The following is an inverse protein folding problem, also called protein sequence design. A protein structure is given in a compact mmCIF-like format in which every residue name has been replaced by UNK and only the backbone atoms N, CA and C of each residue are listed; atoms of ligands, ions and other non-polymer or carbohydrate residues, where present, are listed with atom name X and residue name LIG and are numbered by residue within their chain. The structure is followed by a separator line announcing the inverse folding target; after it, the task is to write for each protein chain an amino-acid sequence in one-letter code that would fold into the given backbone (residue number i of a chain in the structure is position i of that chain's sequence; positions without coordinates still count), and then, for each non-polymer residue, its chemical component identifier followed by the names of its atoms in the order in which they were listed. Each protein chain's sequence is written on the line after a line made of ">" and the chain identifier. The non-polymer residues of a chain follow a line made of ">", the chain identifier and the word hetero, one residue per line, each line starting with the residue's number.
data_IF_113612942062
#
_entry.id   IF_113612942062
#
_cell.length_a   1.000
_cell.length_b   1.000
_cell.length_c   1.000
_cell.angle_alpha   90.00
_cell.angle_beta   90.00
_cell.angle_gamma   90.00
#
_symmetry.space_group_name_H-M   'P 1'
#
loop_
_entity.id
_entity.type
_entity.pdbx_description
1 polymer ?
#
# COMPACT_ATOMS: atom_id res chain seq x y z
N UNK A 1 19.52 9.84 -12.52
CA UNK A 1 17.79 8.87 -13.45
C UNK A 1 17.81 7.57 -12.82
N UNK A 2 19.03 6.90 -13.19
CA UNK A 2 19.24 5.68 -12.67
C UNK A 2 19.67 5.59 -11.34
N UNK A 3 20.53 6.78 -10.69
CA UNK A 3 21.14 6.81 -9.74
C UNK A 3 20.16 6.85 -8.22
N UNK A 4 18.81 7.55 -8.56
CA UNK A 4 18.07 7.33 -7.22
C UNK A 4 17.17 6.06 -7.59
N UNK A 5 16.85 5.42 -8.56
CA UNK A 5 16.43 3.77 -8.81
C UNK A 5 17.32 3.35 -8.38
N UNK A 6 18.79 3.32 -7.78
CA UNK A 6 19.61 2.22 -7.59
C UNK A 6 19.98 2.40 -6.03
N UNK A 7 19.79 4.18 -5.54
CA UNK A 7 19.64 3.80 -4.40
C UNK A 7 18.64 3.54 -3.43
N UNK A 8 17.43 3.66 -4.22
CA UNK A 8 16.14 2.73 -3.40
C UNK A 8 16.25 1.43 -3.40
N UNK A 9 16.51 1.00 -4.67
CA UNK A 9 16.46 -0.64 -4.98
C UNK A 9 17.76 -1.44 -4.27
N UNK A 10 18.94 -0.78 -4.42
CA UNK A 10 19.72 -1.21 -3.59
C UNK A 10 19.25 -2.29 -1.89
N UNK A 11 18.91 -0.96 -1.00
CA UNK A 11 18.67 -1.42 0.57
C UNK A 11 17.70 -2.60 0.12
N UNK A 12 16.71 -2.66 -0.84
CA UNK A 12 15.85 -3.58 -0.74
C UNK A 12 16.42 -5.23 -1.07
N UNK A 13 17.38 -4.81 -2.15
CA UNK A 13 18.34 -6.05 -2.72
C UNK A 13 18.91 -6.33 -1.47
N UNK A 14 19.82 -5.32 -0.69
CA UNK A 14 20.91 -5.82 0.39
C UNK A 14 19.82 -6.79 0.99
N UNK A 15 18.71 -6.48 1.66
CA UNK A 15 18.26 -6.91 2.44
C UNK A 15 18.04 -8.26 1.57
N UNK A 16 17.30 -8.93 0.84
CA UNK A 16 16.65 -10.07 -0.10
C UNK A 16 18.08 -10.88 0.66
N UNK A 17 19.44 -10.63 0.46
CA UNK A 17 20.32 -11.27 0.44
C UNK A 17 20.94 -12.03 1.78
N UNK A 18 19.84 -11.28 2.82
CA UNK A 18 20.32 -11.58 4.09
C UNK A 18 18.91 -12.88 4.29
N UNK A 19 19.63 -13.90 4.84
CA UNK A 19 18.68 -14.90 4.98
C UNK A 19 18.79 -15.25 6.44
N UNK A 20 17.64 -15.48 7.57
CA UNK A 20 17.53 -15.02 8.50
C UNK A 20 16.90 -16.03 9.08
N UNK A 21 17.29 -17.70 9.97
CA UNK A 21 17.27 -18.60 10.48
C UNK A 21 16.24 -18.40 11.39
N UNK A 22 16.94 -17.53 12.67
CA UNK A 22 15.80 -17.77 13.80
C UNK A 22 14.71 -16.91 13.73
N UNK A 23 13.34 -17.50 14.85
CA UNK A 23 11.84 -17.38 14.35
C UNK A 23 11.91 -16.15 15.23
N UNK A 24 12.83 -15.81 16.30
CA UNK A 24 12.74 -14.71 16.88
C UNK A 24 13.06 -13.45 16.33
N UNK A 25 14.05 -13.11 15.67
CA UNK A 25 15.01 -12.31 14.74
C UNK A 25 14.06 -12.05 13.40
N UNK A 26 13.35 -12.99 12.82
CA UNK A 26 12.26 -12.74 11.92
C UNK A 26 11.12 -12.18 12.12
N UNK A 27 10.49 -12.41 13.65
CA UNK A 27 9.56 -11.54 14.47
C UNK A 27 9.90 -9.93 14.64
N UNK A 28 11.07 -10.02 15.23
CA UNK A 28 11.50 -8.43 15.44
C UNK A 28 11.82 -7.59 14.28
N UNK A 29 12.17 -8.34 12.95
CA UNK A 29 12.47 -7.48 11.70
C UNK A 29 10.49 -7.73 11.53
N UNK A 30 9.91 -8.25 11.80
CA UNK A 30 8.24 -7.86 11.39
C UNK A 30 7.74 -7.31 12.24
N UNK A 31 7.74 -6.97 13.58
CA UNK A 31 7.50 -5.50 14.50
C UNK A 31 8.12 -4.72 14.14
N UNK A 32 9.71 -4.70 13.43
CA UNK A 32 10.56 -3.16 12.52
C UNK A 32 9.93 -2.86 11.96
N UNK A 33 9.56 -3.46 10.71
CA UNK A 33 8.95 -3.05 9.63
C UNK A 33 7.71 -2.37 10.01
N UNK A 34 6.66 -2.92 10.91
CA UNK A 34 5.22 -2.03 11.21
C UNK A 34 6.05 -0.55 11.85
N UNK A 35 6.70 -0.90 12.76
CA UNK A 35 7.00 -0.05 13.48
C UNK A 35 7.99 1.14 12.77
N UNK A 36 8.61 0.94 11.97
CA UNK A 36 9.20 1.90 10.50
C UNK A 36 8.00 2.89 9.92
N UNK A 37 6.98 2.10 9.33
CA UNK A 37 5.73 2.58 8.65
C UNK A 37 4.92 4.13 10.04
N UNK A 38 4.78 3.50 11.24
CA UNK A 38 4.39 4.17 12.20
C UNK A 38 5.25 5.49 12.20
N UNK A 39 6.63 5.27 12.22
CA UNK A 39 7.92 6.40 12.14
C UNK A 39 7.76 7.32 11.04
N UNK A 40 6.99 6.85 10.00
CA UNK A 40 7.88 7.41 8.71
C UNK A 40 6.08 8.12 8.66
N UNK A 41 5.19 7.58 8.74
CA UNK A 41 3.68 8.05 8.97
C UNK A 41 3.39 9.66 10.08
N UNK A 42 4.03 9.39 10.87
CA UNK A 42 4.49 10.44 11.95
C UNK A 42 5.24 11.47 11.55
N UNK A 43 5.96 10.99 11.26
CA UNK A 43 6.85 12.00 10.18
C UNK A 43 6.27 12.94 9.23
N UNK A 44 6.35 12.64 8.14
CA UNK A 44 5.15 12.86 7.24
C UNK A 44 4.10 13.60 7.64
N UNK A 45 3.09 13.29 8.42
CA UNK A 45 2.21 14.47 9.25
C UNK A 45 3.25 15.71 10.34
N UNK A 46 4.36 15.28 10.42
CA UNK A 46 5.22 16.49 10.88
C UNK A 46 4.97 17.60 9.52
N UNK A 47 5.82 16.66 8.63
CA UNK A 47 6.04 17.63 7.36
C UNK A 47 5.05 18.56 6.93
N UNK A 48 3.69 17.87 7.04
CA UNK A 48 2.56 18.21 6.40
C UNK A 48 1.97 19.73 7.24
N UNK A 49 1.83 19.23 8.83
CA UNK A 49 2.06 20.49 9.06
C UNK A 49 3.28 21.62 9.00
N UNK A 50 4.02 21.53 8.46
CA UNK A 50 4.75 22.60 8.00
C UNK A 50 4.54 23.45 6.56
N UNK A 51 3.41 23.21 5.82
CA UNK A 51 2.59 23.29 4.69
C UNK A 51 1.94 25.10 5.06
N UNK A 52 2.50 25.83 4.18
CA UNK A 52 1.84 27.32 3.59
C UNK A 52 0.46 27.02 3.70
N UNK A 53 -0.47 27.51 4.43
CA UNK A 53 -1.74 27.59 4.19
C UNK A 53 -2.48 25.81 4.44
N UNK A 54 -2.28 25.56 5.47
CA UNK A 54 -2.34 24.04 5.54
C UNK A 54 -3.66 23.55 5.56
N UNK A 55 -4.94 24.30 6.16
CA UNK A 55 -6.39 24.34 5.84
C UNK A 55 -7.08 24.05 4.46
N UNK A 56 -5.96 25.26 3.52
CA UNK A 56 -6.34 25.06 1.61
C UNK A 56 -5.53 23.29 1.43
N UNK A 57 -4.41 23.10 1.63
CA UNK A 57 -3.72 21.73 1.33
C UNK A 57 -3.93 20.73 1.73
N UNK A 58 -4.47 20.91 2.90
CA UNK A 58 -5.26 19.51 3.87
C UNK A 58 -7.15 19.30 2.13
N UNK A 59 -7.66 21.09 2.28
CA UNK A 59 -8.69 20.46 1.57
C UNK A 59 -8.31 19.65 0.10
N UNK A 60 -7.12 20.37 -0.55
CA UNK A 60 -6.67 19.50 -2.10
C UNK A 60 -5.96 18.62 -1.81
N UNK A 61 -5.49 18.10 -1.13
CA UNK A 61 -5.12 16.74 -0.75
C UNK A 61 -6.14 15.65 -0.87
N UNK A 62 -7.33 15.87 0.31
CA UNK A 62 -8.44 15.30 0.54
C UNK A 62 -9.25 15.13 -1.27
N UNK A 63 -9.33 16.23 -1.86
CA UNK A 63 -9.92 16.33 -3.24
C UNK A 63 -9.20 15.61 -4.13
N UNK A 64 -7.80 15.75 -4.14
CA UNK A 64 -7.07 14.45 -5.40
C UNK A 64 -7.12 13.95 -5.24
N UNK A 65 -6.80 13.23 -3.08
CA UNK A 65 -7.02 11.65 -2.93
C UNK A 65 -8.53 11.04 -3.20
N UNK A 66 -9.42 11.55 -3.20
CA UNK A 66 -10.82 11.32 -3.25
C UNK A 66 -11.09 10.68 -5.07
N UNK A 67 -10.47 12.46 -5.51
CA UNK A 67 -10.20 11.73 -7.51
C UNK A 67 -9.71 10.48 -7.77
N UNK A 68 -8.31 10.48 -7.26
CA UNK A 68 -7.56 9.58 -7.31
C UNK A 68 -8.52 7.86 -6.87
N UNK A 69 -8.68 7.96 -6.17
CA UNK A 69 -9.32 6.77 -5.05
C UNK A 69 -10.67 6.30 -5.99
N UNK A 70 -11.67 7.25 -6.67
CA UNK A 70 -12.53 7.45 -6.93
C UNK A 70 -12.51 6.51 -8.74
N UNK A 71 -11.16 6.98 -9.01
CA UNK A 71 -11.01 6.57 -10.44
C UNK A 71 -10.33 5.21 -10.55
N UNK A 72 -9.42 5.00 -9.33
CA UNK A 72 -9.07 3.73 -9.37
C UNK A 72 -9.62 2.71 -8.81
N UNK A 73 -11.06 2.91 -8.47
CA UNK A 73 -11.61 2.27 -7.53
C UNK A 73 -12.50 1.46 -8.65
N UNK A 74 -13.15 2.24 -10.07
CA UNK A 74 -14.05 2.03 -10.84
C UNK A 74 -13.12 1.27 -12.04
N UNK A 75 -11.92 1.75 -12.23
CA UNK A 75 -11.63 0.92 -13.31
C UNK A 75 -10.92 -0.51 -12.33
N UNK A 76 -10.74 -0.61 -11.14
CA UNK A 76 -10.06 -2.13 -10.55
C UNK A 76 -11.26 -2.89 -10.44
N UNK A 77 -12.45 -2.09 -10.07
CA UNK A 77 -13.71 -3.13 -9.55
C UNK A 77 -14.19 -3.48 -11.47
N UNK A 78 -14.08 -2.64 -12.33
CA UNK A 78 -14.66 -2.81 -13.74
C UNK A 78 -13.82 -3.97 -14.27
N UNK A 79 -12.49 -4.31 -14.00
CA UNK A 79 -11.57 -5.03 -14.63
C UNK A 79 -11.90 -6.39 -13.86
N UNK A 80 -11.45 -6.22 -12.52
CA UNK A 80 -11.77 -7.37 -11.86
C UNK A 80 -13.07 -7.94 -11.69
N UNK A 81 -14.46 -7.34 -11.79
CA UNK A 81 -15.36 -7.87 -12.06
C UNK A 81 -15.62 -8.68 -13.69
N UNK A 82 -14.89 -8.21 -14.73
CA UNK A 82 -14.14 -8.72 -16.01
C UNK A 82 -14.38 -10.26 -15.89
N UNK A 83 -12.66 -10.04 -14.75
CA UNK A 83 -12.26 -11.13 -14.55
C UNK A 83 -13.00 -12.29 -13.71
N UNK A 84 -13.49 -12.16 -12.74
CA UNK A 84 -14.20 -12.92 -12.07
C UNK A 84 -15.58 -13.54 -13.16
N UNK A 85 -15.96 -12.79 -13.70
CA UNK A 85 -17.32 -13.83 -14.52
C UNK A 85 -16.36 -14.46 -15.53
N UNK A 86 -15.23 -14.37 -15.73
CA UNK A 86 -14.53 -15.32 -16.88
C UNK A 86 -13.72 -16.61 -15.63
N UNK A 87 -13.45 -16.63 -14.80
CA UNK A 87 -12.78 -16.98 -13.67
C UNK A 87 -14.48 -18.28 -12.92
N UNK A 88 -14.41 -18.58 -12.67
CA UNK A 88 -16.11 -19.88 -12.08
C UNK A 88 -15.12 -20.40 -10.40
N UNK A 89 -14.47 -19.77 -10.02
CA UNK A 89 -14.58 -20.04 -8.47
C UNK A 89 -15.34 -19.30 -7.87
N UNK A 90 -16.17 -19.91 -6.82
CA UNK A 90 -17.32 -19.80 -6.56
C UNK A 90 -16.04 -20.70 -4.70
N UNK A 91 -16.55 -19.57 -3.84
CA UNK A 91 -15.88 -19.47 -2.76
C UNK A 91 -17.07 -20.66 -1.82
N UNK A 92 -16.26 -22.24 -2.23
CA UNK A 92 -17.15 -23.50 -1.31
C UNK A 92 -17.52 -23.12 -0.29
N UNK A 93 -19.07 -23.15 0.39
CA UNK A 93 -18.84 -23.16 2.05
C UNK A 93 -18.26 -23.88 2.87
N UNK A 94 -16.98 -22.68 2.99
CA UNK A 94 -16.18 -23.30 4.04
C UNK A 94 -16.51 -23.00 5.09
N UNK A 95 -16.29 -24.13 6.80
CA UNK A 95 -16.62 -23.74 7.64
C UNK A 95 -16.26 -22.37 8.20
N UNK A 96 -17.05 -21.31 8.95
CA UNK A 96 -16.30 -20.39 9.38
C UNK A 96 -15.51 -20.49 10.40
N UNK A 97 -14.34 -19.79 10.19
CA UNK A 97 -13.17 -20.11 11.59
C UNK A 97 -13.75 -19.04 12.57
N UNK A 98 -14.15 -20.00 13.85
CA UNK A 98 -14.13 -19.79 15.28
C UNK A 98 -13.67 -18.62 15.70
N UNK A 99 -12.37 -18.31 15.76
CA UNK A 99 -11.31 -17.15 16.17
C UNK A 99 -11.25 -16.40 15.33
N UNK A 100 -11.93 -15.83 14.05
CA UNK A 100 -11.40 -14.76 13.51
C UNK A 100 -11.99 -13.67 13.96
N UNK A 101 -11.31 -12.17 14.04
CA UNK A 101 -12.18 -10.74 14.64
C UNK A 101 -13.72 -11.10 13.96
N UNK A 102 -14.55 -10.55 14.91
CA UNK A 102 -15.97 -11.26 14.68
C UNK A 102 -16.56 -9.86 13.93
N UNK A 103 -16.00 -8.70 14.09
CA UNK A 103 -15.74 -7.36 13.85
C UNK A 103 -15.42 -6.65 13.23
N UNK A 104 -15.95 -5.55 12.23
CA UNK A 104 -15.54 -5.06 11.03
C UNK A 104 -14.62 -4.02 11.69
N UNK A 105 -15.42 -3.48 12.79
CA UNK A 105 -14.30 -2.38 13.56
C UNK A 105 -13.05 -3.28 13.88
N UNK A 106 -12.84 -3.95 14.60
CA UNK A 106 -11.78 -4.53 14.78
C UNK A 106 -10.35 -5.03 13.73
N UNK A 107 -11.20 -5.56 12.79
CA UNK A 107 -10.05 -5.14 11.15
C UNK A 107 -9.71 -4.04 10.75
N UNK A 108 -10.89 -3.27 10.66
CA UNK A 108 -10.38 -1.29 10.68
C UNK A 108 -9.42 -0.82 11.91
N UNK A 109 -9.52 -1.63 12.65
CA UNK A 109 -8.32 -0.91 13.82
C UNK A 109 -7.56 -0.28 13.58
N UNK A 110 -6.55 -1.26 12.74
CA UNK A 110 -5.15 -0.85 11.89
C UNK A 110 -5.23 0.26 11.31
N UNK A 111 -5.97 -0.12 10.39
CA UNK A 111 -5.94 1.16 9.19
C UNK A 111 -6.34 2.68 10.33
N UNK A 112 -7.18 2.72 11.20
CA UNK A 112 -7.86 3.84 11.81
C UNK A 112 -6.31 3.97 12.84
N UNK A 113 -6.14 3.30 13.12
CA UNK A 113 -4.36 3.81 13.76
C UNK A 113 -3.81 4.41 13.36
N UNK A 114 -3.25 4.59 11.71
CA UNK A 114 -2.24 5.02 11.07
C UNK A 114 -2.73 6.83 10.93
N UNK A 115 -3.95 6.54 10.64
CA UNK A 115 -4.54 8.11 10.27
C UNK A 115 -4.38 8.81 11.86
N UNK A 116 -4.54 7.91 12.72
CA UNK A 116 -4.46 8.85 14.31
C UNK A 116 -2.98 8.79 14.39
N UNK A 117 -2.08 8.21 13.85
CA UNK A 117 -0.43 8.78 13.67
C UNK A 117 -0.63 9.83 12.98
N UNK A 118 -0.54 9.96 11.57
CA UNK A 118 -0.86 10.95 10.84
C UNK A 118 -1.20 12.15 11.48
N UNK A 119 -2.22 11.99 12.16
CA UNK A 119 -3.56 13.30 12.95
C UNK A 119 -2.58 13.57 14.40
N UNK A 120 -1.38 12.81 15.16
CA UNK A 120 -0.77 12.79 15.89
C UNK A 120 0.71 13.95 15.23
N UNK A 121 1.47 13.07 13.97
CA UNK A 121 2.28 14.14 13.67
C UNK A 121 1.78 15.29 13.01
N UNK A 122 1.25 15.65 12.85
CA UNK A 122 0.27 16.98 11.96
C UNK A 122 0.10 18.11 13.56
N UNK A 123 -0.42 17.43 14.49
CA UNK A 123 -0.25 18.16 15.74
C UNK A 123 0.51 18.46 16.25
N UNK A 124 1.50 17.09 16.56
CA UNK A 124 3.06 17.68 16.96
C UNK A 124 3.90 18.58 16.13
N UNK A 125 3.78 18.62 14.75
CA UNK A 125 4.12 19.65 14.13
C UNK A 125 3.47 21.08 14.16
N UNK A 126 2.44 21.29 14.46
CA UNK A 126 1.63 22.44 15.04
C UNK A 126 2.61 23.00 16.03
N UNK A 127 2.51 22.22 17.27
CA UNK A 127 2.74 23.05 18.20
C UNK A 127 4.06 23.01 18.91
N UNK A 128 5.33 22.06 17.97
CA UNK A 128 6.15 22.27 17.36
C UNK A 128 7.16 23.73 16.88
N UNK A 129 6.31 23.80 16.00
CA UNK A 129 6.52 24.08 14.75
C UNK A 129 7.22 25.72 15.29
N UNK A 130 6.26 26.03 15.69
CA UNK A 130 6.56 27.53 16.55
C UNK A 130 7.32 27.86 17.27
N UNK A 131 7.91 27.33 17.90
CA UNK A 131 9.33 26.96 18.76
C UNK A 131 10.56 26.33 18.17
N UNK A 132 10.32 25.68 16.83
CA UNK A 132 11.92 24.86 16.45
C UNK A 132 11.90 25.82 14.82
N UNK A 133 10.86 26.31 14.40
CA UNK A 133 11.00 26.77 13.24
C UNK A 133 11.44 25.60 12.10
N UNK A 134 11.22 26.35 10.85
CA UNK A 134 11.28 25.49 9.41
C UNK A 134 12.40 23.98 9.76
N UNK A 135 13.31 24.11 10.51
CA UNK A 135 14.53 22.67 11.19
C UNK A 135 13.59 21.76 11.18
N UNK A 136 12.59 21.75 11.82
CA UNK A 136 11.61 20.43 12.39
C UNK A 136 11.67 19.69 10.95
N UNK A 137 10.87 20.25 9.91
CA UNK A 137 10.00 20.25 9.13
C UNK A 137 11.19 19.13 8.39
N UNK A 138 12.28 20.28 8.16
CA UNK A 138 13.06 19.63 7.14
C UNK A 138 13.83 18.25 7.82
N UNK A 139 14.12 18.28 9.28
CA UNK A 139 14.76 17.34 10.12
C UNK A 139 13.82 16.19 9.55
N UNK A 140 12.02 16.11 9.91
CA UNK A 140 11.59 15.35 9.50
C UNK A 140 11.11 14.46 8.55
N UNK A 141 11.76 15.22 7.36
CA UNK A 141 11.48 14.80 6.18
C UNK A 141 12.92 13.68 5.82
N UNK A 142 14.34 14.56 6.28
CA UNK A 142 15.51 13.56 6.55
C UNK A 142 15.16 12.13 7.31
N UNK A 143 14.52 12.56 8.25
CA UNK A 143 13.93 11.14 9.17
C UNK A 143 13.37 9.92 8.54
N UNK A 144 12.31 10.93 7.72
CA UNK A 144 11.43 9.72 7.14
C UNK A 144 12.25 9.01 5.83
N UNK A 145 13.36 9.55 5.36
CA UNK A 145 13.90 9.04 4.34
C UNK A 145 14.68 7.78 4.68
N UNK A 146 15.51 7.91 5.92
CA UNK A 146 16.42 7.15 6.42
C UNK A 146 16.02 5.83 6.88
N UNK A 147 14.26 6.28 7.69
CA UNK A 147 13.65 5.57 7.67
C UNK A 147 12.58 4.52 6.84
N UNK A 148 13.19 5.12 5.62
CA UNK A 148 12.50 4.61 4.34
C UNK A 148 13.59 3.48 4.17
N UNK A 149 15.00 3.58 4.20
CA UNK A 149 15.65 3.27 3.55
C UNK A 149 15.76 1.89 4.37
N UNK A 150 15.91 1.85 5.71
CA UNK A 150 15.67 1.23 6.79
C UNK A 150 14.50 0.31 6.58
N UNK A 151 13.49 0.42 6.08
CA UNK A 151 12.10 0.01 5.86
C UNK A 151 12.51 -1.16 4.77
N UNK A 152 13.33 -0.56 3.36
CA UNK A 152 13.16 -1.30 2.43
C UNK A 152 14.16 -2.31 2.26
N UNK A 153 15.42 -2.62 3.38
CA UNK A 153 16.28 -3.59 3.99
C UNK A 153 15.42 -4.64 4.57
N UNK A 154 14.67 -4.05 5.49
CA UNK A 154 14.07 -5.48 6.72
C UNK A 154 12.65 -5.72 5.62
N UNK A 155 11.95 -5.23 4.43
CA UNK A 155 11.35 -5.72 3.33
C UNK A 155 11.77 -6.64 2.94
N UNK A 156 12.92 -6.61 2.26
CA UNK A 156 14.02 -7.26 1.74
C UNK A 156 14.25 -8.81 1.85
N UNK A 157 14.48 -8.49 3.55
CA UNK A 157 14.95 -9.29 4.49
C UNK A 157 13.50 -10.43 4.93
N UNK A 158 12.30 -9.44 4.80
CA UNK A 158 11.38 -10.37 4.98
C UNK A 158 10.80 -11.11 3.70
N UNK A 159 10.74 -10.64 2.37
CA UNK A 159 10.43 -11.25 1.29
C UNK A 159 11.35 -12.33 0.92
N UNK A 160 12.42 -12.78 1.20
CA UNK A 160 13.74 -13.60 1.51
C UNK A 160 12.89 -14.61 1.95
N UNK A 161 12.56 -14.20 3.47
CA UNK A 161 12.41 -15.38 4.19
C UNK A 161 10.74 -15.90 4.62
N UNK A 162 9.91 -15.23 3.38
CA UNK A 162 8.66 -15.84 3.35
C UNK A 162 8.04 -17.01 3.25
N UNK A 163 9.02 -17.94 2.91
CA UNK A 163 9.28 -19.37 2.63
C UNK A 163 8.45 -19.72 1.76
N UNK A 164 7.99 -19.01 0.69
CA UNK A 164 6.96 -19.32 -0.28
C UNK A 164 8.08 -18.89 -1.55
N UNK A 165 8.48 -20.47 -2.39
CA UNK A 165 9.14 -20.22 -3.32
C UNK A 165 8.55 -19.99 -4.62
N UNK A 166 9.47 -18.61 -5.53
CA UNK A 166 9.07 -17.69 -6.43
C UNK A 166 8.00 -19.02 -7.56
N UNK A 167 8.50 -20.56 -7.55
CA UNK A 167 7.56 -21.29 -8.57
C UNK A 167 6.28 -21.78 -8.03
N UNK A 168 5.92 -21.36 -6.37
CA UNK A 168 5.00 -22.09 -6.11
C UNK A 168 3.68 -20.29 -6.45
N UNK A 169 4.11 -19.77 -6.10
CA UNK A 169 3.86 -18.08 -6.95
C UNK A 169 3.35 -18.09 -8.02
N UNK A 170 4.40 -19.05 -9.48
CA UNK A 170 4.17 -18.79 -10.61
C UNK A 170 2.97 -19.74 -10.84
N UNK A 171 3.24 -20.91 -9.98
CA UNK A 171 1.56 -22.02 -10.65
C UNK A 171 0.49 -21.53 -9.98
N UNK A 172 0.06 -20.69 -9.04
CA UNK A 172 -1.04 -19.99 -9.24
C UNK A 172 -1.61 -19.28 -9.99
N UNK A 173 -2.03 -19.98 -11.06
CA UNK A 173 -2.35 -19.03 -12.23
C UNK A 173 -3.55 -17.93 -12.21
N UNK A 174 -4.33 -18.12 -11.16
CA UNK A 174 -5.73 -17.62 -10.66
C UNK A 174 -5.10 -15.90 -9.93
N UNK A 175 -4.08 -16.21 -8.99
CA UNK A 175 -3.31 -15.22 -7.83
C UNK A 175 -2.21 -14.42 -8.79
N UNK A 176 -1.84 -15.38 -10.07
CA UNK A 176 -1.33 -14.39 -10.83
C UNK A 176 -2.19 -13.72 -12.07
N UNK A 177 -3.41 -14.07 -12.68
CA UNK A 177 -4.12 -12.96 -12.93
C UNK A 177 -4.77 -12.16 -12.53
N UNK A 178 -5.28 -12.16 -11.29
CA UNK A 178 -5.73 -11.12 -10.36
C UNK A 178 -5.09 -9.87 -10.15
N UNK A 179 -3.35 -10.48 -9.51
CA UNK A 179 -2.61 -9.15 -9.59
C UNK A 179 -2.19 -8.67 -11.09
N UNK A 180 -2.11 -9.22 -11.91
CA UNK A 180 -1.84 -8.33 -13.44
C UNK A 180 -2.81 -7.56 -13.83
N UNK A 181 -4.11 -8.35 -13.32
CA UNK A 181 -5.61 -7.79 -13.82
C UNK A 181 -5.84 -6.11 -12.96
N UNK A 182 -5.55 -6.14 -11.37
CA UNK A 182 -5.27 -5.26 -10.89
C UNK A 182 -4.27 -4.02 -11.03
N UNK A 183 -3.06 -4.71 -11.46
CA UNK A 183 -1.75 -3.65 -11.62
C UNK A 183 -2.44 -2.86 -13.09
N UNK A 184 -3.10 -3.64 -14.30
CA UNK A 184 -3.09 -3.02 -15.28
C UNK A 184 -3.98 -2.06 -15.35
N UNK A 185 -5.11 -2.46 -14.23
CA UNK A 185 -5.94 -1.57 -14.70
C UNK A 185 -5.94 -0.38 -13.67
N UNK A 186 -4.91 -0.59 -12.36
CA UNK A 186 -4.93 0.47 -11.99
C UNK A 186 -3.47 1.77 -12.62
N UNK A 187 -3.14 0.80 -13.57
CA UNK A 187 -2.12 1.91 -14.20
C UNK A 187 -2.84 2.75 -14.94
N UNK A 188 -4.11 2.02 -16.00
CA UNK A 188 -4.82 2.51 -17.14
C UNK A 188 -5.58 3.54 -15.76
N UNK A 189 -6.04 3.78 -14.42
CA UNK A 189 -6.67 4.53 -13.72
C UNK A 189 -5.92 5.74 -13.85
N UNK A 190 -4.40 5.59 -13.26
CA UNK A 190 -3.07 6.46 -12.92
C UNK A 190 -3.12 7.69 -14.00
N UNK A 191 -3.28 6.29 -15.83
CA UNK A 191 -3.13 7.55 -16.74
C UNK A 191 -4.14 8.51 -17.06
N UNK A 192 -5.48 8.17 -16.61
CA UNK A 192 -6.96 8.88 -16.32
C UNK A 192 -6.82 9.65 -15.36
N UNK A 193 -6.40 9.54 -14.38
CA UNK A 193 -6.31 10.46 -13.03
C UNK A 193 -5.23 11.38 -13.61
N UNK A 194 -3.73 11.25 -14.33
CA UNK A 194 -3.07 12.18 -14.14
C UNK A 194 -3.28 13.63 -14.73
N UNK A 195 -4.34 13.76 -15.63
CA UNK A 195 -4.59 15.10 -16.59
C UNK A 195 -5.88 16.11 -15.23
N UNK A 196 -6.40 14.89 -14.74
CA UNK A 196 -7.10 15.54 -13.87
C UNK A 196 -6.73 16.16 -12.47
N UNK A 197 -5.26 15.42 -12.33
CA UNK A 197 -4.32 16.17 -11.29
C UNK A 197 -3.40 16.95 -11.39
N UNK A 198 -3.88 16.96 -12.50
CA UNK A 198 -2.38 18.45 -13.56
C UNK A 198 -0.78 17.61 -13.00
N UNK A 199 -1.05 16.40 -13.12
CA UNK A 199 0.40 15.39 -12.98
C UNK A 199 0.55 15.21 -14.57
N UNK A 200 1.87 14.78 -14.59
CA UNK A 200 2.04 14.11 -16.22
C UNK A 200 1.82 12.68 -15.72
N UNK A 201 1.99 12.30 -17.49
CA UNK A 201 1.49 10.76 -17.16
C UNK A 201 1.98 9.95 -16.45
N UNK A 202 3.61 10.26 -16.45
CA UNK A 202 4.40 9.11 -15.62
C UNK A 202 4.08 9.23 -14.04
N UNK A 203 3.75 10.30 -13.39
CA UNK A 203 3.33 10.87 -12.04
C UNK A 203 2.47 10.08 -11.91
N UNK A 204 1.29 10.41 -12.77
CA UNK A 204 0.05 9.45 -12.70
C UNK A 204 -0.07 7.58 -12.48
N UNK A 205 0.55 7.26 -13.24
CA UNK A 205 1.44 5.54 -13.37
C UNK A 205 2.02 5.37 -12.12
N UNK A 206 2.59 6.69 -11.48
CA UNK A 206 3.28 6.30 -10.08
C UNK A 206 2.44 6.19 -8.86
N UNK A 207 1.07 7.30 -8.88
CA UNK A 207 0.52 7.71 -7.59
C UNK A 207 -0.79 6.46 -7.88
N UNK A 208 -1.00 5.58 -8.99
CA UNK A 208 -1.77 4.19 -8.90
C UNK A 208 -0.70 2.99 -8.78
N UNK A 209 0.73 3.04 -9.14
CA UNK A 209 1.12 2.06 -8.61
C UNK A 209 1.32 1.11 -7.18
N UNK A 210 0.63 2.30 -6.20
CA UNK A 210 0.62 1.46 -4.53
C UNK A 210 0.44 0.16 -4.31
N UNK A 211 -0.82 -0.21 -5.17
CA UNK A 211 -1.44 -0.93 -4.83
C UNK A 211 -1.77 -1.42 -3.56
N UNK A 212 -2.51 -0.54 -3.26
CA UNK A 212 -3.03 -0.73 -1.26
C UNK A 212 -1.90 -0.55 -0.77
N UNK A 213 -0.36 -0.59 -0.93
CA UNK A 213 0.24 -0.22 -0.10
C UNK A 213 0.79 1.28 0.36
N UNK A 214 0.10 1.25 1.13
CA UNK A 214 -0.04 3.13 1.41
C UNK A 214 1.12 3.32 1.76
N UNK A 215 1.92 2.89 3.29
CA UNK A 215 2.48 3.44 3.71
C UNK A 215 4.08 2.88 2.99
N UNK A 216 4.44 2.36 1.68
CA UNK A 216 5.59 2.87 0.75
C UNK A 216 5.32 3.73 -0.11
N UNK A 217 4.08 4.11 -0.59
CA UNK A 217 3.48 4.40 -1.55
C UNK A 217 3.75 6.24 -1.44
N UNK A 218 3.17 6.51 0.20
CA UNK A 218 2.71 7.42 0.73
C UNK A 218 4.61 7.98 0.43
N UNK A 219 5.83 7.38 0.70
CA UNK A 219 6.92 7.71 1.04
C UNK A 219 7.26 8.22 -0.34
N UNK A 220 7.77 7.13 -1.62
CA UNK A 220 8.34 7.51 -2.67
C UNK A 220 7.99 8.35 -3.27
N UNK A 221 6.66 8.46 -3.28
CA UNK A 221 5.84 9.97 -3.77
C UNK A 221 6.28 10.77 -3.14
N UNK A 222 6.18 11.08 -2.04
CA UNK A 222 5.96 11.88 -0.77
C UNK A 222 7.95 12.93 -1.37
N UNK A 223 8.88 11.86 -0.94
CA UNK A 223 10.08 12.46 -1.45
C UNK A 223 10.49 13.01 -2.59
N UNK A 224 9.89 12.73 -3.84
CA UNK A 224 10.11 13.32 -5.15
C UNK A 224 8.83 13.87 -5.58
N UNK A 225 7.76 14.07 -4.82
CA UNK A 225 6.51 15.27 -5.71
C UNK A 225 5.49 15.44 -4.44
N UNK A 226 6.65 15.90 -3.57
CA UNK A 226 6.67 16.43 -2.15
C UNK A 226 5.06 15.98 -1.14
N UNK A 227 5.33 16.16 -0.04
CA UNK A 227 4.61 15.81 1.35
C UNK A 227 2.92 15.85 0.93
N UNK A 228 2.73 16.60 0.46
CA UNK A 228 0.99 16.92 -0.11
C UNK A 228 0.74 15.50 -1.06
N UNK A 229 1.74 15.36 -2.02
CA UNK A 229 0.64 14.25 -3.32
C UNK A 229 1.67 12.98 -2.39
N UNK A 230 2.24 12.54 -1.82
CA UNK A 230 2.61 11.78 -0.43
C UNK A 230 1.12 11.11 0.28
N UNK A 231 0.88 12.17 0.86
CA UNK A 231 -0.60 12.24 1.47
C UNK A 231 -1.73 11.74 0.46
N UNK A 232 -1.39 12.19 -0.50
CA UNK A 232 -2.88 11.92 -1.69
C UNK A 232 -2.60 10.29 -1.88
N UNK A 233 -1.62 9.90 -2.19
CA UNK A 233 -1.37 8.56 -2.28
C UNK A 233 -1.67 7.94 -0.95
N UNK A 234 -0.74 8.12 -0.17
CA UNK A 234 -1.19 7.70 1.40
C UNK A 234 -2.72 7.31 1.55
N UNK A 235 -3.73 8.23 1.06
CA UNK A 235 -5.23 8.15 1.61
C UNK A 235 -6.01 7.79 0.44
N UNK A 236 -5.28 7.57 -0.76
CA UNK A 236 -5.70 6.64 -2.26
C UNK A 236 -5.82 5.24 -1.24
N UNK A 237 -4.51 4.66 -1.02
CA UNK A 237 -4.13 3.24 -1.25
C UNK A 237 -4.77 2.71 0.24
N UNK A 238 -4.55 3.83 1.45
CA UNK A 238 -5.39 3.93 2.83
C UNK A 238 -7.11 3.26 2.61
N UNK A 239 -7.83 4.00 1.53
CA UNK A 239 -9.24 4.29 1.28
C UNK A 239 -9.88 3.15 0.45
N UNK A 240 -8.95 2.71 -0.27
CA UNK A 240 -8.97 0.93 -1.15
C UNK A 240 -8.93 0.05 0.26
N UNK A 241 -7.86 0.48 1.08
CA UNK A 241 -7.83 -0.96 2.50
C UNK A 241 -8.96 -0.87 2.89
N UNK A 242 -10.10 0.64 3.02
CA UNK A 242 -11.37 0.44 4.06
C UNK A 242 -12.10 0.20 3.40
N UNK A 243 -12.43 0.28 1.63
CA UNK A 243 -13.43 -0.21 0.89
C UNK A 243 -13.38 -2.00 0.80
N UNK A 244 -11.99 -2.09 1.13
CA UNK A 244 -11.67 -3.85 0.88
C UNK A 244 -12.42 -4.70 1.93
N UNK A 245 -12.37 -3.81 3.34
CA UNK A 245 -12.89 -4.42 3.94
C UNK A 245 -14.92 -4.56 4.35
N UNK A 246 -15.05 -3.89 3.44
CA UNK A 246 -16.53 -3.43 3.07
C UNK A 246 -16.84 -4.68 2.15
N UNK A 247 -16.26 -4.16 0.99
CA UNK A 247 -16.49 -5.33 -0.30
C UNK A 247 -16.15 -6.67 0.21
N UNK A 248 -15.22 -7.28 0.29
CA UNK A 248 -15.19 -8.61 0.66
C UNK A 248 -15.86 -9.38 1.01
N UNK A 249 -16.67 -9.09 2.72
CA UNK A 249 -17.79 -9.87 2.75
C UNK A 249 -18.86 -9.70 1.67
N UNK A 250 -19.04 -8.95 1.22
CA UNK A 250 -20.46 -8.64 0.43
C UNK A 250 -19.97 -9.29 -0.77
N UNK A 251 -18.86 -9.60 -1.57
CA UNK A 251 -18.81 -10.33 -2.37
C UNK A 251 -18.00 -11.51 -2.48
N UNK A 252 -16.95 -11.70 -1.71
CA UNK A 252 -16.62 -13.04 -2.10
C UNK A 252 -17.58 -14.26 -2.13
N UNK A 253 -18.82 -14.40 -2.01
CA UNK A 253 -19.00 -15.99 -2.47
C UNK A 253 -19.52 -15.44 -3.91
N UNK A 254 -20.08 -14.58 -4.69
CA UNK A 254 -20.35 -14.42 -5.42
C UNK A 254 -19.11 -14.44 -6.92
N UNK A 255 -18.00 -13.41 -6.18
CA UNK A 255 -16.66 -12.83 -7.18
C UNK A 255 -15.74 -13.00 -6.33
N UNK A 256 -15.43 -14.06 -6.05
CA UNK A 256 -13.92 -14.54 -5.28
C UNK A 256 -13.00 -13.89 -5.86
N UNK A 257 -12.73 -13.53 -7.49
CA UNK A 257 -11.54 -12.98 -7.68
C UNK A 257 -11.54 -11.13 -7.46
N UNK A 258 -12.54 -10.67 -7.68
CA UNK A 258 -13.11 -9.24 -7.37
C UNK A 258 -12.74 -9.08 -5.87
N UNK A 259 -13.06 -9.61 -5.16
CA UNK A 259 -13.20 -9.73 -3.20
C UNK A 259 -11.13 -9.61 -3.14
N UNK A 260 -11.16 -10.85 -3.64
CA UNK A 260 -9.53 -11.09 -3.51
C UNK A 260 -8.55 -9.74 -4.00
N UNK A 261 -9.37 -9.43 -5.37
CA UNK A 261 -8.35 -8.87 -6.12
C UNK A 261 -8.31 -7.46 -5.89
N UNK A 262 -9.09 -6.94 -5.32
CA UNK A 262 -9.90 -5.32 -4.73
C UNK A 262 -8.77 -5.16 -3.75
N UNK A 263 -8.47 -6.10 -2.84
CA UNK A 263 -7.47 -5.97 -1.41
C UNK A 263 -6.29 -6.08 -1.96
N UNK A 264 -5.59 -5.98 -3.22
CA UNK A 264 -4.50 -5.49 -3.60
C UNK A 264 -3.24 -5.84 -2.97
N UNK A 265 -2.07 -5.59 -2.22
CA UNK A 265 -1.02 -5.45 -1.81
C UNK A 265 -1.50 -6.03 -0.29
N UNK A 266 -2.82 -5.74 0.35
CA UNK A 266 -3.10 -6.00 1.57
C UNK A 266 -4.01 -7.31 1.95
N UNK A 267 -4.18 -8.26 0.96
CA UNK A 267 -4.73 -9.12 0.53
C UNK A 267 -4.24 -10.47 1.19
N UNK A 268 -2.74 -10.20 1.28
CA UNK A 268 -1.56 -11.02 1.93
C UNK A 268 -1.85 -11.08 3.41
N UNK A 269 -1.94 -9.90 3.92
CA UNK A 269 -2.05 -9.39 5.59
C UNK A 269 -2.91 -8.98 6.31
N UNK A 270 -2.94 -7.48 5.84
CA UNK A 270 -4.35 -7.05 6.69
C UNK A 270 -5.69 -7.29 5.76
N UNK A 271 -6.01 -7.77 4.81
CA UNK A 271 -7.80 -8.10 4.39
C UNK A 271 -7.32 -9.86 4.62
N UNK A 272 -6.04 -10.38 4.46
CA UNK A 272 -6.10 -11.68 4.98
C UNK A 272 -7.21 -12.59 5.57
N UNK A 273 -6.98 -11.95 7.07
CA UNK A 273 -7.96 -12.42 7.80
C UNK A 273 -9.37 -12.66 7.30
N UNK A 274 -9.95 -11.32 6.70
CA UNK A 274 -11.20 -11.19 6.18
C UNK A 274 -11.70 -12.24 4.64
N UNK A 275 -10.67 -12.07 4.47
CA UNK A 275 -10.74 -13.58 3.16
C UNK A 275 -10.78 -14.70 3.67
N UNK A 276 -9.92 -14.97 4.59
CA UNK A 276 -9.98 -16.65 5.41
C UNK A 276 -11.27 -16.79 5.70
N UNK A 277 -11.98 -15.66 6.10
CA UNK A 277 -13.49 -15.91 7.32
C UNK A 277 -14.66 -16.13 6.38
N UNK A 278 -14.52 -14.82 5.76
CA UNK A 278 -15.67 -15.22 4.58
C UNK A 278 -15.77 -16.00 3.22
N UNK A 279 -14.06 -16.45 2.34
CA UNK A 279 -14.09 -16.71 1.57
C UNK A 279 -13.92 -18.03 1.93
N UNK A 280 -13.11 -18.80 3.31
CA UNK A 280 -12.55 -20.15 3.47
C UNK A 280 -11.44 -20.22 3.28
N UNK A 281 -10.83 -20.95 3.76
CA UNK A 281 -9.06 -21.48 3.62
C UNK A 281 -8.76 -21.52 2.27
N UNK A 282 -9.54 -22.15 1.09
CA UNK A 282 -9.30 -22.10 -0.26
C UNK A 282 -8.83 -20.68 -0.59
N UNK A 283 -9.24 -19.38 -0.29
CA UNK A 283 -8.70 -18.25 -1.01
C UNK A 283 -7.52 -17.64 -0.41
N UNK A 284 -7.16 -18.42 0.18
CA UNK A 284 -5.58 -17.84 0.98
C UNK A 284 -4.56 -17.70 0.41
N UNK A 285 -4.29 -18.88 0.04
CA UNK A 285 -3.36 -19.09 -1.21
C UNK A 285 -2.93 -17.94 -2.26
N UNK A 286 -4.84 -17.86 -2.53
CA UNK A 286 -4.90 -17.00 -4.20
C UNK A 286 -4.31 -15.68 -3.86
N UNK A 287 -4.60 -15.24 -2.68
CA UNK A 287 -4.96 -14.03 -1.92
C UNK A 287 -3.30 -13.38 -1.73
N UNK A 288 -3.16 -14.50 -1.28
CA UNK A 288 -1.44 -14.71 -0.79
C UNK A 288 -0.20 -14.19 -1.93
N UNK A 289 -0.80 -14.71 -2.82
CA UNK A 289 -0.13 -14.77 -4.07
C UNK A 289 -0.11 -13.61 -4.84
N UNK A 290 -1.74 -13.16 -4.99
CA UNK A 290 -1.69 -12.24 -5.45
C UNK A 290 -1.25 -11.01 -4.85
N UNK A 291 -0.84 -10.80 -3.49
CA UNK A 291 -0.76 -9.75 -2.43
C UNK A 291 0.58 -9.36 -2.73
N UNK A 292 1.21 -10.47 -2.56
CA UNK A 292 2.85 -10.91 -2.74
C UNK A 292 3.23 -10.27 -4.40
N UNK A 293 2.85 -10.40 -5.34
CA UNK A 293 3.22 -9.97 -6.71
C UNK A 293 2.70 -8.47 -6.53
N UNK A 294 1.75 -8.13 -6.20
CA UNK A 294 1.85 -6.49 -6.31
C UNK A 294 2.48 -5.85 -5.12
N UNK A 295 2.83 -6.42 -4.43
CA UNK A 295 3.65 -5.75 -3.25
C UNK A 295 4.99 -6.30 -3.65
N UNK A 296 5.74 -6.85 -4.44
CA UNK A 296 6.49 -7.17 -4.96
C UNK A 296 6.72 -5.71 -6.47
N UNK A 297 5.75 -6.40 -6.89
CA UNK A 297 5.65 -4.74 -8.16
C UNK A 297 5.51 -3.54 -7.76
N UNK A 298 5.30 -2.99 -6.71
CA UNK A 298 4.73 -1.67 -6.15
C UNK A 298 6.16 -0.93 -6.46
N UNK A 299 7.22 -0.99 -5.13
CA UNK A 299 7.94 -0.46 -5.15
C UNK A 299 8.93 -0.11 -6.83
N UNK A 300 9.47 -0.75 -7.20
CA UNK A 300 10.43 -0.97 -8.73
C UNK A 300 8.80 0.00 -9.57
N UNK A 301 7.66 -0.49 -9.54
CA UNK A 301 7.49 0.69 -10.57
C UNK A 301 7.15 2.17 -9.99
N UNK A 302 6.61 2.48 -9.03
CA UNK A 302 6.42 3.91 -8.66
C UNK A 302 8.18 4.67 -8.76
N UNK A 303 9.24 4.12 -8.59
CA UNK A 303 10.41 4.47 -8.59
C UNK A 303 10.99 4.50 -10.02
N UNK A 304 10.39 3.39 -10.72
CA UNK A 304 10.34 3.74 -12.62
C UNK A 304 9.59 4.42 -12.81
N UNK A 305 8.28 4.77 -12.65
CA UNK A 305 8.00 5.95 -13.32
C UNK A 305 8.29 7.64 -13.15
N UNK A 306 8.48 7.29 -11.57
CA UNK A 306 9.31 8.38 -11.10
C UNK A 306 10.77 9.07 -11.28
N UNK A 307 11.17 8.07 -12.17
CA UNK A 307 12.32 8.52 -12.85
C UNK A 307 12.38 9.13 -14.09
N UNK A 308 10.93 8.63 -14.66
CA UNK A 308 10.84 8.93 -16.30
C UNK A 308 10.01 11.32 -16.02
N UNK A 309 9.80 11.58 -14.72
CA UNK A 309 9.86 12.95 -14.72
C UNK A 309 10.69 13.90 -15.04
N UNK A 310 11.67 13.54 -16.09
CA UNK A 310 12.61 14.21 -16.30
C UNK A 310 12.81 15.50 -17.06
#
# INVERSE_FOLDING_TARGET
>A
MLSGLLIVLLPLFLGYLVRVRSTRLLNLINRAVSGSVYLILLFMGVSLAGLENLGSQLSRLGGNALLLFTITTLFNLAALWWLSRRVRLSASGSPVVKDAPTSKLAAMQGSLMLVGVVAAGVTAGLLLGPMVGETLFTTADWLAEWVLYLLLVLIGCQLRNSGMPLKQILLNRLGLAIAVTLALSSLLAGLAAAPLLSLSWNEGLAMASGFGWYSLSAILIGDQLGPLMGGVAFFNDLSRELLAFILIPLVIHRHTALAIGYGGATSMDFTLPVIQQHGGVACVPIAVVSGFILSLLSPPLILFFLSLSG
#
